data_IF_797597026922
#
_entry.id   IF_797597026922
#
_cell.length_a   1.000
_cell.length_b   1.000
_cell.length_c   1.000
_cell.angle_alpha   90.00
_cell.angle_beta   90.00
_cell.angle_gamma   90.00
#
_symmetry.space_group_name_H-M   'P 1'
#
loop_
_entity.id
_entity.type
_entity.pdbx_description
1 polymer ?
#
# COMPACT_ATOMS: atom_id res chain seq x y z
N UNK A 1 22.69 3.09 -3.44
CA UNK A 1 21.82 3.36 -2.16
C UNK A 1 20.47 2.94 -2.62
N UNK A 2 19.78 2.10 -1.94
CA UNK A 2 18.22 1.58 -2.48
C UNK A 2 17.58 2.55 -2.58
N UNK A 3 16.85 2.93 -3.51
CA UNK A 3 16.00 4.16 -4.04
C UNK A 3 14.38 2.94 -3.46
N UNK A 4 14.66 1.98 -2.90
CA UNK A 4 12.95 1.52 -1.62
C UNK A 4 12.97 2.38 -0.82
N UNK A 5 11.24 3.05 -0.52
CA UNK A 5 11.03 3.54 0.07
C UNK A 5 10.94 2.19 1.81
N UNK A 6 11.35 2.49 2.66
CA UNK A 6 11.72 2.10 4.17
C UNK A 6 10.22 1.21 4.26
N UNK A 7 9.22 1.46 4.07
CA UNK A 7 7.43 0.31 4.21
C UNK A 7 7.48 -0.63 3.15
N UNK A 8 8.71 -0.40 2.14
CA UNK A 8 8.24 -1.31 1.18
C UNK A 8 9.10 -2.55 0.88
N UNK A 9 8.57 -4.05 0.15
CA UNK A 9 8.89 -4.64 0.09
C UNK A 9 9.51 -5.14 -1.56
N UNK A 10 8.56 -4.33 -2.22
CA UNK A 10 8.91 -4.53 -3.80
C UNK A 10 9.79 -3.45 -4.37
N UNK A 11 10.62 -4.24 -5.41
CA UNK A 11 11.56 -3.09 -5.77
C UNK A 11 10.94 -3.20 -7.72
N UNK A 12 10.66 -2.22 -7.77
CA UNK A 12 10.22 -1.68 -9.15
C UNK A 12 11.27 -1.67 -9.96
N UNK A 13 12.54 -1.38 -9.62
CA UNK A 13 13.64 -1.15 -10.17
C UNK A 13 14.70 -1.92 -11.00
N UNK A 14 14.54 -3.04 -10.00
CA UNK A 14 15.64 -3.99 -10.00
C UNK A 14 14.96 -5.20 -9.81
N UNK A 15 13.87 -5.52 -9.65
CA UNK A 15 13.30 -6.76 -8.43
C UNK A 15 12.00 -7.41 -9.62
N UNK A 16 11.37 -8.21 -9.13
CA UNK A 16 9.94 -8.48 -9.70
C UNK A 16 10.36 -8.79 -11.43
N UNK A 17 11.38 -9.45 -11.12
CA UNK A 17 11.54 -10.61 -12.59
C UNK A 17 11.41 -12.39 -12.01
N UNK A 18 11.54 -12.84 -13.23
CA UNK A 18 11.32 -14.57 -12.73
C UNK A 18 12.69 -14.80 -12.16
N UNK A 19 13.63 -14.57 -11.92
CA UNK A 19 14.80 -14.78 -11.45
C UNK A 19 14.53 -13.98 -9.76
N UNK A 20 14.17 -12.69 -9.44
CA UNK A 20 13.86 -12.02 -8.31
C UNK A 20 12.43 -11.75 -8.02
N UNK A 21 11.19 -12.89 -8.07
CA UNK A 21 10.01 -12.31 -7.90
C UNK A 21 9.66 -11.40 -6.85
N UNK A 22 8.67 -10.13 -6.99
CA UNK A 22 8.15 -9.67 -5.51
C UNK A 22 7.51 -10.29 -4.77
N UNK A 23 7.70 -9.94 -3.47
CA UNK A 23 7.25 -11.29 -2.38
C UNK A 23 6.11 -9.72 -1.68
N UNK A 24 4.78 -9.94 -1.74
CA UNK A 24 4.06 -9.02 -0.96
C UNK A 24 4.13 -9.94 0.58
N UNK A 25 3.36 -9.27 1.69
CA UNK A 25 3.07 -9.58 2.83
C UNK A 25 1.58 -9.54 3.53
N UNK A 26 1.84 -9.68 4.40
CA UNK A 26 0.24 -9.75 4.99
C UNK A 26 0.16 -8.86 6.36
N UNK A 27 -0.17 -7.49 6.14
CA UNK A 27 -0.15 -6.56 7.51
C UNK A 27 -1.17 -7.17 8.37
N UNK A 28 -0.76 -7.43 9.71
CA UNK A 28 -1.89 -7.84 10.93
C UNK A 28 -1.04 -7.18 12.29
N UNK A 29 -2.10 -6.61 13.19
CA UNK A 29 -1.88 -5.59 13.84
C UNK A 29 -0.71 -5.02 14.31
N UNK A 30 -0.50 -3.83 13.07
CA UNK A 30 0.75 -3.60 12.60
C UNK A 30 1.89 -3.88 12.08
N UNK A 31 1.97 -5.53 12.38
CA UNK A 31 3.32 -6.22 11.79
C UNK A 31 3.16 -6.71 10.28
N UNK A 32 4.29 -6.95 9.91
CA UNK A 32 4.08 -7.62 8.66
C UNK A 32 4.35 -9.36 8.73
N UNK A 33 3.83 -10.16 8.40
CA UNK A 33 3.86 -11.48 8.35
C UNK A 33 4.26 -11.78 6.93
N UNK A 34 5.25 -13.02 6.91
CA UNK A 34 5.44 -13.95 5.93
C UNK A 34 4.27 -14.75 6.46
N UNK A 35 4.02 -15.08 5.23
CA UNK A 35 2.35 -16.34 4.75
C UNK A 35 3.59 -17.64 4.81
N UNK A 36 2.80 -18.74 5.59
CA UNK A 36 3.45 -20.09 5.59
C UNK A 36 2.88 -20.13 4.17
N UNK A 37 2.00 -20.55 3.23
CA UNK A 37 1.72 -20.45 1.92
C UNK A 37 1.88 -19.16 1.17
N UNK A 38 2.64 -20.00 -0.13
CA UNK A 38 2.80 -18.69 -1.20
C UNK A 38 2.14 -19.08 -1.96
N UNK A 39 1.30 -18.38 -3.03
CA UNK A 39 0.94 -18.43 -4.28
C UNK A 39 1.82 -17.93 -5.66
N UNK A 40 2.25 -18.09 -5.94
CA UNK A 40 2.94 -17.76 -7.10
C UNK A 40 2.57 -17.48 -8.52
N UNK A 41 1.31 -17.46 -8.55
CA UNK A 41 0.86 -17.89 -10.15
C UNK A 41 0.30 -16.10 -10.49
N UNK A 42 1.26 -15.00 -9.64
CA UNK A 42 0.74 -13.94 -10.89
C UNK A 42 2.09 -14.40 -11.84
N UNK A 43 1.38 -13.51 -13.18
CA UNK A 43 2.19 -13.38 -14.56
C UNK A 43 2.48 -12.26 -14.38
N UNK A 44 3.80 -11.82 -14.91
CA UNK A 44 4.15 -10.55 -15.53
C UNK A 44 3.51 -10.26 -16.91
N UNK A 45 3.35 -9.22 -16.61
CA UNK A 45 2.24 -8.47 -17.41
C UNK A 45 3.11 -8.23 -18.75
N UNK A 46 4.22 -8.22 -18.83
CA UNK A 46 5.04 -7.86 -19.90
C UNK A 46 5.66 -9.58 -20.51
N UNK A 47 5.77 -10.68 -19.75
CA UNK A 47 6.34 -11.29 -20.45
C UNK A 47 5.65 -12.56 -19.91
N UNK A 48 4.57 -12.80 -19.16
CA UNK A 48 4.06 -14.07 -18.85
C UNK A 48 4.83 -14.80 -17.41
N UNK A 49 6.00 -14.51 -17.25
CA UNK A 49 6.94 -15.05 -16.15
C UNK A 49 6.23 -14.88 -14.60
N UNK A 50 7.24 -15.75 -13.98
CA UNK A 50 6.91 -15.40 -12.51
C UNK A 50 7.38 -13.65 -12.18
N UNK A 51 6.29 -13.28 -11.29
CA UNK A 51 6.23 -11.90 -11.17
C UNK A 51 6.39 -11.29 -9.53
N UNK A 52 4.63 -12.03 -9.13
CA UNK A 52 4.43 -11.77 -7.52
C UNK A 52 4.60 -12.93 -7.18
N UNK A 53 5.24 -13.09 -5.97
CA UNK A 53 4.82 -14.13 -4.61
C UNK A 53 3.34 -13.67 -3.61
N UNK A 54 2.55 -13.88 -3.92
CA UNK A 54 1.61 -13.23 -2.60
C UNK A 54 1.12 -14.18 -2.06
N UNK A 55 0.75 -14.33 -0.10
CA UNK A 55 0.16 -14.83 0.79
C UNK A 55 -1.29 -15.66 -0.34
N UNK A 56 -0.62 -17.11 0.57
CA UNK A 56 -1.76 -17.83 0.47
C UNK A 56 -2.92 -17.61 1.63
N UNK A 57 -3.29 -16.60 1.74
CA UNK A 57 -4.06 -16.31 3.26
C UNK A 57 -5.43 -17.73 2.81
N UNK A 58 -5.70 -18.57 3.73
CA UNK A 58 -6.41 -19.42 3.61
C UNK A 58 -7.07 -19.29 5.12
N UNK A 59 -6.11 -19.45 6.25
CA UNK A 59 -6.66 -18.92 7.66
C UNK A 59 -6.83 -17.44 7.75
N UNK A 60 -8.05 -16.98 7.21
CA UNK A 60 -8.46 -15.48 8.32
C UNK A 60 -8.64 -15.19 9.48
N UNK A 61 -9.10 -15.96 10.17
CA UNK A 61 -9.38 -15.84 11.66
C UNK A 61 -8.47 -15.36 12.58
N UNK A 62 -7.10 -14.91 12.32
CA UNK A 62 -6.53 -13.88 12.98
C UNK A 62 -6.71 -12.30 12.81
N UNK A 63 -7.31 -12.51 11.41
CA UNK A 63 -7.25 -11.01 11.02
C UNK A 63 -9.13 -10.94 11.71
N UNK A 64 -9.73 -11.57 11.43
CA UNK A 64 -11.19 -11.53 12.23
C UNK A 64 -11.31 -10.74 13.76
N UNK A 65 -9.89 -12.09 14.59
CA UNK A 65 -9.60 -11.43 15.46
C UNK A 65 -9.17 -10.44 15.64
N UNK A 66 -8.20 -10.07 15.16
CA UNK A 66 -7.63 -8.54 14.87
C UNK A 66 -8.60 -7.44 15.05
N UNK A 67 -10.10 -7.76 13.83
CA UNK A 67 -10.67 -6.85 14.24
C UNK A 67 -11.72 -6.71 15.51
N UNK A 68 -12.08 -7.76 15.87
CA UNK A 68 -12.82 -8.19 16.84
C UNK A 68 -12.35 -7.13 17.93
N UNK A 69 -11.20 -7.14 18.15
CA UNK A 69 -10.75 -6.63 19.37
C UNK A 69 -10.53 -5.27 19.42
N UNK A 70 -11.05 -4.35 17.63
CA UNK A 70 -10.75 -2.90 17.82
C UNK A 70 -11.89 -2.43 18.55
N UNK A 71 -11.59 -1.45 19.23
CA UNK A 71 -12.66 -0.72 20.34
C UNK A 71 -14.33 -0.39 19.06
N UNK A 72 -15.21 -0.99 20.09
CA UNK A 72 -16.24 -0.84 18.95
C UNK A 72 -17.57 0.12 19.55
N UNK A 73 -16.68 1.54 20.24
CA UNK A 73 -17.41 2.41 21.25
C UNK A 73 -17.49 3.90 20.41
N UNK A 74 -18.25 4.55 20.05
CA UNK A 74 -18.54 5.85 19.60
C UNK A 74 -18.64 5.54 18.39
N UNK A 75 -18.67 4.87 17.34
CA UNK A 75 -19.06 4.95 16.54
C UNK A 75 -18.84 6.06 15.51
N UNK A 76 -19.98 6.38 14.29
CA UNK A 76 -19.68 7.47 13.50
C UNK A 76 -20.16 8.75 14.04
N UNK A 77 -20.16 9.49 15.04
CA UNK A 77 -20.66 10.15 15.60
C UNK A 77 -19.50 11.73 15.94
N UNK A 78 -19.07 12.40 14.76
CA UNK A 78 -18.60 13.19 14.69
C UNK A 78 -18.30 14.47 15.83
N UNK A 79 -19.79 14.88 16.24
CA UNK A 79 -20.43 15.55 17.74
C UNK A 79 -19.65 15.25 19.02
N UNK A 80 -19.87 13.85 18.85
CA UNK A 80 -19.46 13.14 20.03
C UNK A 80 -17.97 12.48 20.28
N UNK A 81 -17.70 12.17 19.25
CA UNK A 81 -15.82 11.62 19.42
C UNK A 81 -15.47 12.38 18.28
N UNK A 82 -15.17 13.51 18.49
CA UNK A 82 -13.90 14.31 17.21
C UNK A 82 -12.85 13.73 16.97
N UNK A 83 -12.16 13.09 18.15
CA UNK A 83 -11.00 12.78 18.35
C UNK A 83 -10.81 12.08 17.25
N UNK A 84 -11.41 10.65 17.05
CA UNK A 84 -11.64 9.95 16.04
C UNK A 84 -11.08 10.94 14.74
N UNK A 85 -11.96 11.92 14.16
CA UNK A 85 -11.68 11.73 12.49
C UNK A 85 -10.44 12.98 12.57
N UNK A 86 -10.16 13.38 13.82
CA UNK A 86 -8.90 14.43 13.73
C UNK A 86 -7.68 13.12 13.40
N UNK A 87 -7.55 11.86 14.33
CA UNK A 87 -6.44 11.14 13.85
C UNK A 87 -6.85 10.63 12.79
N UNK A 88 -7.70 10.42 11.83
CA UNK A 88 -7.74 10.13 10.55
C UNK A 88 -7.51 10.87 9.50
N UNK A 89 -7.79 12.23 9.78
CA UNK A 89 -7.22 13.34 9.37
C UNK A 89 -5.45 13.52 9.08
N UNK A 90 -5.35 13.55 10.54
CA UNK A 90 -3.60 13.58 10.75
C UNK A 90 -2.98 12.07 9.81
N UNK A 91 -3.59 11.15 9.85
CA UNK A 91 -2.85 10.23 9.31
C UNK A 91 -2.93 10.52 7.63
N UNK A 92 -4.43 10.98 7.08
CA UNK A 92 -4.31 11.17 5.66
C UNK A 92 -3.23 12.52 5.18
N UNK A 93 -3.29 13.37 6.13
CA UNK A 93 -2.40 14.48 6.02
C UNK A 93 -0.80 14.03 5.36
N UNK A 94 -0.23 13.50 6.90
CA UNK A 94 1.13 12.73 7.01
C UNK A 94 1.25 11.69 5.91
N UNK A 95 0.47 10.56 4.74
CA UNK A 95 0.22 10.13 4.05
C UNK A 95 0.34 10.65 2.82
N UNK A 96 -0.15 12.12 2.73
CA UNK A 96 -0.19 12.80 1.48
C UNK A 96 1.28 13.51 1.13
N UNK A 97 1.55 13.98 2.73
CA UNK A 97 3.00 14.31 2.82
C UNK A 97 4.23 13.62 2.27
N UNK A 98 3.92 12.07 2.65
CA UNK A 98 4.89 11.26 2.35
C UNK A 98 4.25 10.96 0.70
N UNK A 99 3.78 11.33 -0.05
CA UNK A 99 3.75 11.16 -1.52
C UNK A 99 4.11 11.88 -2.30
N UNK A 100 4.43 12.86 -1.49
CA UNK A 100 4.77 14.39 -1.77
C UNK A 100 6.44 14.26 -2.16
N UNK A 101 7.07 13.68 -1.09
CA UNK A 101 8.31 13.15 -1.28
C UNK A 101 9.22 12.75 -2.91
N UNK A 102 9.98 13.13 -3.39
CA UNK A 102 10.55 12.71 -4.32
C UNK A 102 10.71 11.54 -5.31
N UNK A 103 11.02 10.45 -4.05
CA UNK A 103 11.93 9.34 -4.25
C UNK A 103 10.72 8.14 -3.57
N UNK A 104 9.34 8.92 -2.96
CA UNK A 104 8.27 7.60 -2.85
C UNK A 104 7.64 8.20 -3.81
N UNK A 105 7.24 9.30 -4.40
CA UNK A 105 6.77 9.62 -5.68
C UNK A 105 6.84 8.92 -6.68
N UNK A 106 8.20 8.72 -7.26
CA UNK A 106 9.07 7.83 -8.33
C UNK A 106 8.32 6.38 -8.05
N UNK A 107 8.86 6.09 -6.85
CA UNK A 107 8.93 4.51 -6.41
C UNK A 107 7.38 4.41 -7.02
N UNK A 108 6.35 4.85 -6.62
CA UNK A 108 4.69 4.54 -6.65
C UNK A 108 4.52 4.41 -8.62
N UNK A 109 5.51 5.98 -8.92
CA UNK A 109 5.52 5.67 -10.84
C UNK A 109 5.81 4.53 -11.01
N UNK A 110 6.84 4.17 -10.82
CA UNK A 110 7.43 2.64 -11.67
C UNK A 110 6.87 1.63 -11.31
N UNK A 111 6.56 1.57 -9.63
CA UNK A 111 5.41 0.44 -9.50
C UNK A 111 4.06 0.18 -10.93
N UNK A 112 4.06 1.37 -10.82
CA UNK A 112 2.39 1.60 -11.15
C UNK A 112 2.70 1.18 -12.71
N UNK A 113 3.80 1.59 -13.33
CA UNK A 113 4.61 1.08 -14.78
C UNK A 113 4.88 0.04 -15.12
N UNK A 114 5.12 -0.64 -13.89
CA UNK A 114 5.55 -1.99 -14.01
C UNK A 114 4.65 -3.08 -13.87
N UNK A 115 3.45 -2.82 -13.37
CA UNK A 115 2.55 -3.44 -12.87
C UNK A 115 1.11 -3.35 -14.09
N UNK A 116 1.17 -2.17 -15.07
CA UNK A 116 0.35 -1.77 -15.89
C UNK A 116 1.00 -0.82 -17.21
N UNK A 117 0.52 -1.32 -18.20
CA UNK A 117 1.36 -0.54 -19.62
C UNK A 117 1.03 0.66 -19.43
N UNK A 118 1.35 1.58 -18.88
CA UNK A 118 1.00 3.16 -18.66
C UNK A 118 2.22 4.01 -18.85
N UNK A 119 1.83 5.49 -19.66
CA UNK A 119 2.86 6.31 -19.78
C UNK A 119 3.66 6.67 -18.30
N UNK A 120 4.31 7.46 -17.62
CA UNK A 120 5.09 8.23 -16.78
C UNK A 120 4.12 8.90 -16.60
N UNK A 121 3.34 9.70 -17.00
CA UNK A 121 2.84 11.24 -16.92
C UNK A 121 1.54 10.56 -16.37
N UNK A 122 1.01 9.57 -16.87
CA UNK A 122 -0.30 8.76 -16.45
C UNK A 122 -0.37 8.06 -14.84
N UNK A 123 0.86 7.78 -14.69
CA UNK A 123 1.38 7.15 -13.54
C UNK A 123 1.40 8.37 -12.50
N UNK A 124 2.32 9.09 -13.12
CA UNK A 124 2.49 10.35 -12.12
C UNK A 124 1.30 10.83 -11.77
N UNK A 125 0.15 11.26 -12.64
CA UNK A 125 -1.17 11.61 -12.33
C UNK A 125 -1.62 11.21 -11.63
N UNK A 126 -1.92 9.63 -11.70
CA UNK A 126 -2.07 8.88 -10.68
C UNK A 126 -1.99 9.04 -9.04
N UNK A 127 -0.65 8.73 -8.67
CA UNK A 127 0.08 9.15 -7.61
C UNK A 127 -0.60 10.88 -7.01
N UNK A 128 -0.54 11.51 -8.38
CA UNK A 128 -0.86 12.68 -7.73
C UNK A 128 -2.25 13.21 -7.70
N UNK A 129 -3.06 12.30 -7.85
CA UNK A 129 -4.77 12.69 -7.36
C UNK A 129 -5.04 11.84 -6.35
N UNK A 130 -4.07 10.87 -6.29
CA UNK A 130 -4.29 9.74 -4.70
C UNK A 130 -3.79 11.10 -3.53
N UNK A 131 -2.64 11.69 -3.43
CA UNK A 131 -2.01 12.75 -2.88
C UNK A 131 -3.68 13.88 -2.66
N UNK A 132 -3.66 14.08 -3.59
CA UNK A 132 -5.11 15.61 -3.41
C UNK A 132 -6.52 14.70 -2.71
N UNK A 133 -6.77 13.66 -2.64
CA UNK A 133 -7.52 13.23 -2.35
C UNK A 133 -7.20 13.18 -0.93
N UNK A 134 -6.23 12.66 -0.57
CA UNK A 134 -5.64 12.64 0.61
C UNK A 134 -5.90 13.69 1.67
N UNK A 135 -4.94 14.97 0.80
CA UNK A 135 -5.13 16.21 1.52
C UNK A 135 -6.90 17.03 1.55
N UNK A 136 -7.44 16.40 0.80
CA UNK A 136 -8.87 16.74 1.02
C UNK A 136 -9.38 15.93 2.69
N UNK A 137 -9.17 14.80 2.55
CA UNK A 137 -9.61 13.81 4.08
C UNK A 137 -9.10 14.78 4.95
N UNK A 138 -7.62 15.18 5.20
CA UNK A 138 -6.89 15.88 6.07
C UNK A 138 -7.52 17.09 6.75
N UNK A 139 -8.60 17.76 5.89
CA UNK A 139 -9.58 19.19 5.91
C UNK A 139 -8.99 20.62 5.95
N UNK A 140 -7.70 20.41 4.52
CA UNK A 140 -6.85 21.43 4.19
C UNK A 140 -7.53 21.61 3.31
N UNK A 141 -8.96 21.39 2.72
CA UNK A 141 -9.70 22.14 1.40
C UNK A 141 -10.73 23.17 1.91
#
# INVERSE_FOLDING_TARGET
MSQIPDFATLDPFHGMTPEAPGHVHNLLAGSWHQASAIRGDIPDPLNGGEFLRVPDTTDIQPFIDSLDNCPKTGLHNPWKQPQRYLMLGDVCARTAARLAEPEVEEYFVRLLQRVMPKSRLQCLNEVVVTRVFLENFAGDG
#
